data_IF_814616612912
#
_entry.id   IF_814616612912
#
_cell.length_a   1.000
_cell.length_b   1.000
_cell.length_c   1.000
_cell.angle_alpha   90.00
_cell.angle_beta   90.00
_cell.angle_gamma   90.00
#
_symmetry.space_group_name_H-M   'P 1'
#
loop_
_entity.id
_entity.type
_entity.pdbx_description
1 polymer ?
#
# COMPACT_ATOMS: atom_id res chain seq x y z
N UNK A 1 -4.35 12.49 6.71
CA UNK A 1 -3.71 11.21 6.15
C UNK A 1 -4.50 10.74 5.28
N UNK A 2 -3.87 10.24 4.23
CA UNK A 2 -4.84 9.70 2.62
C UNK A 2 -6.26 8.81 3.27
N UNK A 3 -7.30 8.71 3.00
CA UNK A 3 -7.82 7.54 3.42
C UNK A 3 -8.20 6.40 2.74
N UNK A 4 -8.66 5.10 2.83
CA UNK A 4 -8.92 3.92 2.30
C UNK A 4 -8.63 3.72 0.59
N UNK A 5 -9.87 4.66 0.36
CA UNK A 5 -10.21 4.79 -1.08
C UNK A 5 -9.18 5.80 -1.70
N UNK A 6 -8.19 6.40 -1.41
CA UNK A 6 -7.14 7.00 -1.91
C UNK A 6 -6.20 6.32 -2.23
N UNK A 7 -5.86 5.79 -0.84
CA UNK A 7 -4.75 4.31 -1.70
C UNK A 7 -5.28 3.26 -2.80
N UNK A 8 -6.46 2.69 -2.69
CA UNK A 8 -7.08 1.46 -3.58
C UNK A 8 -6.99 2.78 -4.87
N UNK A 9 -7.37 3.79 -5.16
CA UNK A 9 -7.75 4.46 -6.28
C UNK A 9 -6.23 4.39 -7.11
N UNK A 10 -4.79 4.98 -5.87
CA UNK A 10 -3.45 5.18 -6.25
C UNK A 10 -3.11 4.25 -7.08
N UNK A 11 -3.35 2.97 -6.36
CA UNK A 11 -3.06 1.67 -6.52
C UNK A 11 -3.34 1.18 -7.73
N UNK A 12 -4.76 1.24 -7.68
CA UNK A 12 -5.79 1.01 -9.32
C UNK A 12 -4.74 1.94 -10.52
N UNK A 13 -4.60 3.47 -10.33
CA UNK A 13 -3.81 3.87 -11.21
C UNK A 13 -2.42 3.74 -11.98
N UNK A 14 -1.46 3.45 -10.87
CA UNK A 14 -0.47 3.23 -10.90
C UNK A 14 -0.45 1.51 -11.82
N UNK A 15 -0.95 0.57 -11.25
CA UNK A 15 -1.20 -0.73 -11.87
C UNK A 15 -1.95 -0.78 -13.76
N UNK A 16 -2.86 0.13 -13.88
CA UNK A 16 -2.98 0.37 -15.30
C UNK A 16 -3.00 1.36 -15.89
N UNK A 17 -2.15 2.13 -15.60
CA UNK A 17 -1.07 3.62 -16.29
C UNK A 17 -0.14 4.33 -15.37
N UNK A 18 0.82 2.72 -15.28
CA UNK A 18 2.34 3.63 -14.62
C UNK A 18 3.00 4.68 -15.13
N UNK A 19 3.11 4.59 -16.65
CA UNK A 19 3.36 5.81 -17.15
C UNK A 19 2.99 7.29 -17.23
N UNK A 20 1.63 7.38 -16.46
CA UNK A 20 0.86 8.65 -16.51
C UNK A 20 0.17 8.69 -14.96
N UNK A 21 0.86 7.96 -14.20
CA UNK A 21 0.80 7.70 -12.34
C UNK A 21 1.84 9.15 -11.87
N UNK A 22 0.92 9.99 -11.08
CA UNK A 22 1.56 11.06 -10.60
C UNK A 22 3.03 10.71 -9.45
N UNK A 23 3.47 11.28 -9.12
CA UNK A 23 4.64 11.05 -8.26
C UNK A 23 3.74 11.03 -6.34
N UNK A 24 2.76 11.43 -6.12
CA UNK A 24 1.99 11.04 -5.08
C UNK A 24 0.93 9.91 -5.14
N UNK A 25 0.69 9.36 -6.38
CA UNK A 25 0.12 8.01 -6.35
C UNK A 25 1.32 7.32 -6.31
N UNK A 26 2.77 6.99 -6.62
CA UNK A 26 3.25 6.18 -6.16
C UNK A 26 4.34 6.38 -4.91
N UNK A 27 3.92 7.35 -4.18
CA UNK A 27 4.06 7.69 -2.60
C UNK A 27 2.66 7.21 -1.73
N UNK A 28 1.85 6.99 -2.23
CA UNK A 28 -0.14 6.97 -1.78
C UNK A 28 0.30 4.56 -1.68
N UNK A 29 1.26 4.24 -2.74
CA UNK A 29 1.61 2.96 -3.35
C UNK A 29 2.23 2.14 -2.62
N UNK A 30 3.75 3.28 -2.38
CA UNK A 30 4.54 2.86 -1.27
C UNK A 30 4.52 2.69 0.43
N UNK A 31 3.38 3.78 0.64
CA UNK A 31 3.20 3.43 1.98
C UNK A 31 1.78 2.94 2.40
N UNK A 32 1.32 2.09 1.42
CA UNK A 32 0.52 1.13 1.72
C UNK A 32 1.04 -0.10 1.40
N UNK A 33 2.00 -0.21 0.95
CA UNK A 33 3.13 -1.53 0.70
C UNK A 33 3.74 -1.54 2.22
N UNK A 34 3.73 -0.51 2.76
CA UNK A 34 4.82 -0.85 3.73
C UNK A 34 4.02 -1.16 5.17
N UNK A 35 2.90 -0.50 5.21
CA UNK A 35 1.86 -0.62 5.93
C UNK A 35 1.06 -2.16 5.32
N UNK A 36 1.00 -2.63 4.16
CA UNK A 36 0.62 -3.95 4.49
C UNK A 36 1.89 -5.20 4.99
N UNK A 37 2.73 -4.76 4.59
CA UNK A 37 4.21 -5.51 5.03
C UNK A 37 4.32 -5.57 6.74
N UNK A 38 4.30 -4.15 7.41
CA UNK A 38 4.24 -4.74 8.98
C UNK A 38 2.90 -5.45 9.22
N UNK A 39 1.96 -5.33 8.87
CA UNK A 39 1.02 -6.57 8.97
C UNK A 39 1.27 -7.59 9.22
N UNK A 40 1.65 -7.51 8.14
CA UNK A 40 2.09 -9.42 7.37
C UNK A 40 2.63 -9.97 8.42
N UNK A 41 4.35 -8.84 8.79
CA UNK A 41 5.01 -9.48 9.92
C UNK A 41 4.14 -9.86 11.46
N UNK A 42 3.27 -8.70 11.99
CA UNK A 42 2.36 -9.07 12.82
C UNK A 42 1.70 -10.64 12.61
N UNK A 43 1.05 -10.41 11.70
CA UNK A 43 0.28 -11.82 11.38
C UNK A 43 1.01 -12.71 11.36
N UNK A 44 2.43 -12.85 10.90
CA UNK A 44 3.58 -14.06 11.06
C UNK A 44 3.53 -14.15 12.80
N UNK A 45 4.61 -13.45 13.67
CA UNK A 45 4.28 -13.18 14.51
C UNK A 45 3.23 -14.06 15.54
N UNK A 46 2.06 -13.36 15.38
CA UNK A 46 0.92 -14.09 16.10
C UNK A 46 0.57 -15.46 15.69
N UNK A 47 0.83 -15.67 14.00
CA UNK A 47 0.44 -17.54 13.63
C UNK A 47 1.77 -18.24 14.48
N UNK A 48 3.06 -17.60 14.87
CA UNK A 48 4.34 -18.33 15.17
C UNK A 48 4.38 -18.59 16.58
N UNK A 49 3.29 -17.90 17.47
CA UNK A 49 3.41 -17.84 18.26
C UNK A 49 4.11 -16.94 19.71
N UNK A 50 5.02 -15.78 18.70
CA UNK A 50 5.71 -15.61 19.67
C UNK A 50 5.23 -13.78 20.15
#
# INVERSE_FOLDING_TARGET
MANESEYRAAIARVKNSPATASRSDWDLVNKAAQQAGELGNRAREARDGR
#
